data_IF_512369715933
#
_entry.id   IF_512369715933
#
_cell.length_a   1.000
_cell.length_b   1.000
_cell.length_c   1.000
_cell.angle_alpha   90.00
_cell.angle_beta   90.00
_cell.angle_gamma   90.00
#
_symmetry.space_group_name_H-M   'P 1'
#
loop_
_entity.id
_entity.type
_entity.pdbx_description
1 polymer ?
#
# COMPACT_ATOMS: atom_id res chain seq x y z
N UNK A 1 -26.36 33.68 -6.40
CA UNK A 1 -25.21 34.65 -6.19
C UNK A 1 -24.46 33.46 -4.78
N UNK A 2 -23.20 33.09 -4.95
CA UNK A 2 -22.33 32.86 -3.93
C UNK A 2 -21.58 33.89 -3.45
N UNK A 3 -21.71 33.44 -2.13
CA UNK A 3 -20.70 34.74 -1.29
C UNK A 3 -19.30 34.23 -0.56
N UNK A 4 -18.05 34.56 -1.03
CA UNK A 4 -17.32 33.76 0.11
C UNK A 4 -17.66 34.06 1.66
N UNK A 5 -17.16 32.99 2.56
CA UNK A 5 -17.15 33.44 3.24
C UNK A 5 -15.61 34.16 3.89
N UNK A 6 -15.85 34.88 5.33
CA UNK A 6 -14.51 35.07 5.11
C UNK A 6 -13.00 34.35 5.87
N UNK A 7 -12.41 35.18 5.53
CA UNK A 7 -10.64 34.54 6.03
C UNK A 7 -10.26 33.87 6.82
N UNK A 8 -11.04 33.84 8.06
CA UNK A 8 -11.07 32.78 9.48
C UNK A 8 -11.53 31.60 9.14
N UNK A 9 -12.65 31.98 8.06
CA UNK A 9 -13.39 30.30 7.70
C UNK A 9 -13.14 29.59 7.04
N UNK A 10 -12.06 30.17 6.12
CA UNK A 10 -11.10 29.66 4.78
C UNK A 10 -10.11 28.28 5.37
N UNK A 11 -10.32 27.15 5.05
CA UNK A 11 -8.96 26.05 5.49
C UNK A 11 -9.24 26.08 7.07
N UNK A 12 -10.17 25.99 7.76
CA UNK A 12 -10.48 26.23 9.37
C UNK A 12 -9.84 24.64 9.80
N UNK A 13 -9.94 23.63 9.10
CA UNK A 13 -9.63 22.46 9.64
C UNK A 13 -8.08 22.16 9.90
N UNK A 14 -7.45 23.07 8.31
CA UNK A 14 -5.60 23.16 8.48
C UNK A 14 -5.23 24.13 9.26
N UNK A 15 -6.01 25.46 9.98
CA UNK A 15 -5.73 26.57 10.75
C UNK A 15 -5.78 26.12 11.86
N UNK A 16 -7.19 25.42 12.50
CA UNK A 16 -7.40 24.94 13.91
C UNK A 16 -7.49 23.44 13.70
N UNK A 17 -6.77 22.78 14.15
CA UNK A 17 -6.64 21.31 13.65
C UNK A 17 -7.58 20.39 15.44
N UNK A 18 -7.24 21.02 16.65
CA UNK A 18 -7.56 20.68 17.51
C UNK A 18 -8.83 20.97 17.88
N UNK A 19 -9.40 21.87 17.89
CA UNK A 19 -10.68 22.21 18.06
C UNK A 19 -11.56 22.04 16.54
N UNK A 20 -11.25 21.62 15.34
CA UNK A 20 -11.75 20.96 14.45
C UNK A 20 -11.87 19.67 14.60
N UNK A 21 -10.74 19.11 15.25
CA UNK A 21 -11.28 17.71 15.47
C UNK A 21 -12.33 17.04 16.64
N UNK A 22 -11.68 18.04 17.18
CA UNK A 22 -12.70 17.79 18.76
C UNK A 22 -14.85 18.26 18.34
N UNK A 23 -14.79 19.29 17.36
CA UNK A 23 -16.16 19.81 17.24
C UNK A 23 -16.38 18.74 16.01
N UNK A 24 -15.74 18.02 15.61
CA UNK A 24 -16.33 16.76 14.29
C UNK A 24 -16.19 15.74 15.21
N UNK A 25 -15.84 15.01 16.28
CA UNK A 25 -15.72 13.97 17.07
C UNK A 25 -17.23 13.90 17.59
N UNK A 26 -17.61 15.33 17.99
CA UNK A 26 -18.85 16.13 18.82
C UNK A 26 -20.09 16.04 17.98
N UNK A 27 -19.96 16.23 16.45
CA UNK A 27 -20.93 16.48 15.85
C UNK A 27 -22.14 15.51 15.27
N UNK A 28 -21.55 14.09 15.40
CA UNK A 28 -22.02 13.23 15.01
C UNK A 28 -21.61 12.85 13.90
N UNK A 29 -21.28 13.50 13.62
CA UNK A 29 -20.49 12.51 11.63
C UNK A 29 -19.91 11.86 11.63
N UNK A 30 -18.71 11.84 12.67
CA UNK A 30 -18.29 10.31 12.52
C UNK A 30 -19.17 9.31 12.92
N UNK A 31 -19.94 9.10 13.88
CA UNK A 31 -21.08 8.28 14.28
C UNK A 31 -21.76 7.78 12.95
N UNK A 32 -22.64 8.77 12.09
CA UNK A 32 -23.24 8.85 10.91
C UNK A 32 -22.28 7.99 9.29
N UNK A 33 -20.99 8.57 10.01
CA UNK A 33 -19.82 7.92 8.85
C UNK A 33 -19.92 6.19 9.01
N UNK A 34 -20.27 6.00 10.67
CA UNK A 34 -19.78 4.15 10.73
C UNK A 34 -21.17 4.02 10.64
N UNK A 35 -22.43 4.93 10.53
CA UNK A 35 -23.37 3.68 10.46
C UNK A 35 -23.97 3.67 8.56
N UNK A 36 -23.66 4.42 7.95
CA UNK A 36 -23.43 4.74 6.64
C UNK A 36 -22.85 3.92 5.69
N UNK A 37 -21.45 3.84 6.10
CA UNK A 37 -20.41 3.35 5.27
C UNK A 37 -19.23 2.56 6.48
N UNK A 38 -19.70 2.59 7.69
CA UNK A 38 -18.94 1.03 8.07
C UNK A 38 -19.75 -0.29 8.38
N UNK A 39 -18.26 -0.93 8.08
CA UNK A 39 -18.82 -2.59 7.81
C UNK A 39 -19.20 -3.43 8.70
N UNK A 40 -20.27 -3.98 8.29
CA UNK A 40 -21.15 -4.77 10.06
C UNK A 40 -20.18 -5.64 10.42
N UNK A 41 -19.61 -5.82 11.34
CA UNK A 41 -19.19 -7.03 11.36
C UNK A 41 -19.68 -8.07 12.56
N UNK A 42 -19.97 -9.03 12.06
CA UNK A 42 -20.22 -10.43 13.50
C UNK A 42 -19.35 -10.60 14.21
N UNK A 43 -19.82 -10.99 15.17
CA UNK A 43 -19.18 -11.62 16.55
C UNK A 43 -18.05 -12.19 16.77
N UNK A 44 -17.84 -12.06 17.93
CA UNK A 44 -16.14 -12.16 18.33
C UNK A 44 -15.41 -13.60 18.74
N UNK A 45 -14.14 -14.07 18.65
CA UNK A 45 -13.59 -14.59 19.44
C UNK A 45 -12.51 -13.52 19.15
N UNK A 46 -11.77 -13.78 20.45
CA UNK A 46 -10.38 -13.02 20.82
C UNK A 46 -9.22 -13.12 20.13
N UNK A 47 -8.57 -11.68 19.63
CA UNK A 47 -7.80 -10.93 18.98
C UNK A 47 -7.98 -9.60 18.62
N UNK A 48 -6.97 -8.81 18.87
CA UNK A 48 -6.93 -7.25 18.63
C UNK A 48 -7.74 -7.17 17.11
N UNK A 49 -9.49 -6.88 17.02
CA UNK A 49 -9.70 -6.59 15.53
C UNK A 49 -9.42 -5.15 15.34
N UNK A 50 -8.72 -4.85 14.39
CA UNK A 50 -8.58 -3.51 13.31
C UNK A 50 -7.25 -4.13 12.73
N UNK A 51 -7.08 -4.32 11.13
CA UNK A 51 -6.29 -4.69 10.31
C UNK A 51 -6.28 -5.96 10.44
N UNK A 52 -6.51 -6.47 9.05
CA UNK A 52 -6.52 -8.20 8.62
C UNK A 52 -5.26 -8.21 8.77
N UNK A 53 -4.21 -7.27 8.70
CA UNK A 53 -2.82 -7.64 8.10
C UNK A 53 -2.17 -6.86 9.04
N UNK A 54 -0.84 -7.65 9.65
CA UNK A 54 -0.31 -6.85 11.06
C UNK A 54 1.08 -7.60 10.52
N UNK A 55 2.13 -6.90 10.93
CA UNK A 55 3.24 -7.17 10.58
C UNK A 55 3.67 -8.54 11.87
N UNK A 56 4.18 -9.88 11.58
CA UNK A 56 4.25 -10.60 12.25
C UNK A 56 5.79 -10.53 13.12
N UNK A 57 6.24 -11.28 14.41
CA UNK A 57 6.98 -11.31 15.26
C UNK A 57 8.56 -11.03 14.17
N UNK A 58 9.75 -11.10 14.16
CA UNK A 58 11.06 -11.14 13.94
C UNK A 58 11.49 -12.40 13.49
N UNK A 59 10.97 -12.97 14.85
CA UNK A 59 11.13 -14.37 14.86
C UNK A 59 10.54 -15.69 13.58
N UNK A 60 9.41 -15.22 13.95
CA UNK A 60 8.10 -15.42 13.04
C UNK A 60 8.64 -15.26 11.47
N UNK A 61 9.26 -13.77 11.33
CA UNK A 61 9.61 -13.86 10.32
C UNK A 61 11.19 -14.38 9.58
N UNK A 62 11.66 -14.66 10.14
CA UNK A 62 12.59 -15.91 10.34
C UNK A 62 12.64 -17.04 9.60
N UNK A 63 11.51 -17.29 9.79
CA UNK A 63 11.34 -18.84 9.74
C UNK A 63 10.49 -19.03 8.48
N UNK A 64 9.68 -18.11 8.72
CA UNK A 64 8.62 -18.11 7.40
C UNK A 64 9.00 -17.47 6.05
N UNK A 65 10.30 -16.42 5.79
CA UNK A 65 10.76 -15.86 4.89
C UNK A 65 11.72 -16.68 4.30
N UNK A 66 11.95 -16.56 2.81
CA UNK A 66 13.31 -17.14 2.71
C UNK A 66 14.58 -15.84 3.09
N UNK A 67 15.95 -16.16 3.02
CA UNK A 67 16.70 -14.99 3.55
C UNK A 67 17.19 -14.29 2.61
N UNK A 68 16.69 -14.15 1.15
CA UNK A 68 16.12 -13.09 0.41
C UNK A 68 15.64 -12.10 0.67
N UNK A 69 13.87 -12.56 0.82
CA UNK A 69 13.09 -11.94 0.98
C UNK A 69 13.04 -11.01 2.92
N UNK A 70 13.34 -11.24 3.78
CA UNK A 70 13.93 -11.27 5.06
C UNK A 70 15.09 -9.84 4.68
N UNK A 71 15.89 -10.26 4.04
CA UNK A 71 16.94 -8.90 3.97
C UNK A 71 16.32 -8.03 2.82
N UNK A 72 15.55 -8.28 1.85
CA UNK A 72 14.43 -7.46 1.31
C UNK A 72 13.64 -6.00 2.36
N UNK A 73 13.23 -7.08 2.82
CA UNK A 73 11.85 -6.32 3.42
C UNK A 73 12.27 -5.43 4.89
N UNK A 74 13.46 -6.03 5.39
CA UNK A 74 13.87 -5.85 6.96
C UNK A 74 14.95 -5.17 7.34
N UNK A 75 15.76 -5.18 6.04
CA UNK A 75 17.30 -4.65 5.96
C UNK A 75 17.33 -3.76 4.69
N UNK A 76 16.13 -3.31 4.18
CA UNK A 76 16.23 -2.48 2.58
C UNK A 76 17.35 -2.99 1.73
N UNK A 77 17.45 -4.38 1.83
CA UNK A 77 18.17 -5.51 0.76
C UNK A 77 17.57 -4.82 -1.00
N UNK A 78 18.43 -4.81 -2.02
CA UNK A 78 17.62 -5.04 -3.15
C UNK A 78 18.40 -6.14 -3.97
N UNK A 79 17.56 -7.02 -4.10
CA UNK A 79 17.30 -8.10 -5.67
C UNK A 79 18.09 -7.79 -6.39
N UNK A 80 18.57 -8.93 -7.42
CA UNK A 80 19.26 -8.76 -8.92
C UNK A 80 18.45 -7.89 -9.63
N UNK A 81 18.69 -7.25 -10.43
CA UNK A 81 17.68 -7.25 -11.75
C UNK A 81 17.59 -7.90 -12.51
N UNK A 82 16.53 -8.79 -13.30
CA UNK A 82 16.21 -9.29 -14.51
C UNK A 82 16.52 -10.77 -13.71
N UNK A 83 16.79 -11.06 -12.55
CA UNK A 83 17.40 -12.53 -11.61
C UNK A 83 15.98 -12.54 -10.89
N UNK A 84 14.88 -12.58 -10.33
CA UNK A 84 14.04 -12.49 -9.97
C UNK A 84 12.32 -12.80 -10.52
N UNK A 85 11.81 -13.26 -9.84
CA UNK A 85 10.35 -14.07 -9.82
C UNK A 85 8.78 -12.76 -10.66
N UNK A 86 8.99 -11.68 -10.36
CA UNK A 86 7.88 -11.13 -11.02
C UNK A 86 8.56 -10.27 -12.03
N UNK A 87 9.62 -9.50 -12.65
CA UNK A 87 9.72 -9.10 -13.52
C UNK A 87 9.62 -8.81 -14.42
N UNK A 88 9.08 -9.95 -15.40
CA UNK A 88 8.52 -10.49 -16.68
C UNK A 88 7.19 -10.56 -16.06
N UNK A 89 7.12 -11.41 -15.24
CA UNK A 89 5.38 -11.70 -14.82
C UNK A 89 4.52 -10.81 -15.60
N UNK A 90 3.15 -11.42 -16.42
CA UNK A 90 2.05 -11.04 -16.90
C UNK A 90 0.88 -11.50 -16.48
N UNK A 91 0.35 -12.21 -15.46
CA UNK A 91 -0.63 -12.87 -15.39
C UNK A 91 -1.37 -12.05 -14.94
N UNK A 92 -2.64 -11.93 -14.82
CA UNK A 92 -3.97 -10.76 -13.87
C UNK A 92 -4.10 -11.66 -12.68
N UNK A 93 -4.37 -10.36 -11.52
CA UNK A 93 -4.01 -10.58 -10.44
C UNK A 93 -3.67 -9.24 -9.61
N UNK A 94 -3.06 -9.65 -8.43
CA UNK A 94 -2.72 -8.66 -7.31
C UNK A 94 -1.61 -8.90 -6.91
N UNK A 95 -0.34 -7.91 -6.24
CA UNK A 95 0.92 -8.73 -5.63
C UNK A 95 0.50 -7.55 -4.32
N UNK A 96 0.81 -8.58 -3.46
CA UNK A 96 0.82 -8.32 -1.60
C UNK A 96 1.71 -8.37 -1.17
N UNK A 97 1.65 -7.50 0.38
CA UNK A 97 3.19 -7.86 0.91
C UNK A 97 3.30 -9.20 1.22
N UNK A 98 4.56 -9.72 1.55
CA UNK A 98 4.87 -11.02 1.74
C UNK A 98 5.19 -11.15 2.69
N UNK A 99 5.24 -10.52 3.91
CA UNK A 99 5.03 -10.34 5.30
C UNK A 99 3.66 -10.15 5.95
N UNK A 100 3.24 -9.33 5.55
CA UNK A 100 1.73 -8.78 6.42
C UNK A 100 0.56 -9.38 5.62
N UNK A 101 0.69 -9.83 4.37
CA UNK A 101 -0.71 -9.76 3.37
C UNK A 101 -1.27 -8.90 2.91
N UNK A 102 -1.09 -7.87 3.27
CA UNK A 102 -1.56 -6.67 2.23
C UNK A 102 -1.68 -6.31 1.22
N UNK A 103 -2.63 -6.09 0.89
CA UNK A 103 -2.87 -5.86 -0.74
C UNK A 103 -2.22 -4.23 -0.91
N UNK A 104 -0.63 -4.13 -2.27
CA UNK A 104 -0.36 -3.04 -2.72
C UNK A 104 -0.14 -2.54 -3.90
N UNK A 105 -0.42 -3.92 -5.13
CA UNK A 105 -0.19 -3.30 -6.39
C UNK A 105 -1.10 -4.21 -7.49
N UNK A 106 -1.86 -3.71 -8.24
CA UNK A 106 -2.58 -4.44 -9.69
C UNK A 106 -1.84 -4.67 -10.60
N UNK A 107 -1.70 -6.05 -11.23
CA UNK A 107 -1.49 -5.97 -12.64
C UNK A 107 -1.55 -5.19 -13.47
N UNK A 108 -2.83 -4.72 -13.68
CA UNK A 108 -3.04 -3.77 -14.56
C UNK A 108 -2.47 -2.46 -14.21
N UNK A 109 -1.62 -2.01 -13.63
CA UNK A 109 -0.61 -1.32 -13.21
C UNK A 109 0.74 -1.40 -13.30
N UNK A 110 0.62 -2.95 -13.63
CA UNK A 110 2.00 -3.23 -13.74
C UNK A 110 2.29 -2.99 -15.69
N UNK A 111 3.51 -2.47 -15.58
CA UNK A 111 4.44 -1.97 -16.78
C UNK A 111 5.63 -2.41 -16.88
N UNK A 112 6.25 -3.06 -18.64
CA UNK A 112 8.10 -3.14 -18.50
C UNK A 112 8.21 -2.06 -18.68
N UNK A 113 9.40 -1.62 -17.84
CA UNK A 113 10.27 -0.21 -17.41
C UNK A 113 11.72 -0.84 -17.80
N UNK A 114 11.84 -2.24 -18.45
CA UNK A 114 13.57 -2.79 -18.98
C UNK A 114 14.45 -2.25 -17.59
N UNK A 115 13.87 -2.20 -16.40
CA UNK A 115 14.78 -2.10 -15.16
C UNK A 115 15.40 -3.18 -14.95
N UNK A 116 14.49 -4.36 -14.75
CA UNK A 116 14.86 -5.57 -14.07
C UNK A 116 14.22 -5.69 -13.03
N UNK A 117 13.26 -4.79 -12.63
CA UNK A 117 12.68 -5.25 -11.28
C UNK A 117 10.81 -5.09 -11.59
N UNK A 118 9.87 -5.75 -11.16
CA UNK A 118 8.43 -5.04 -11.36
C UNK A 118 8.27 -3.65 -11.15
N UNK A 119 7.29 -3.02 -11.65
CA UNK A 119 7.50 -1.70 -11.89
C UNK A 119 5.97 -1.13 -12.02
N UNK A 120 5.46 -0.43 -11.88
CA UNK A 120 3.99 -0.30 -11.32
C UNK A 120 3.92 1.47 -11.64
N UNK A 121 2.90 1.65 -11.82
CA UNK A 121 2.59 3.09 -12.20
C UNK A 121 1.93 3.86 -11.00
N UNK A 122 1.31 3.05 -10.03
CA UNK A 122 0.44 3.72 -9.02
C UNK A 122 0.29 2.38 -8.19
N UNK A 123 0.29 2.33 -6.77
CA UNK A 123 -0.53 1.22 -5.77
C UNK A 123 -1.63 0.92 -5.79
N UNK A 124 -2.52 -0.15 -5.48
CA UNK A 124 -3.98 -0.42 -5.42
C UNK A 124 -4.66 0.76 -4.50
N UNK A 125 -3.72 1.14 -3.39
CA UNK A 125 -4.68 2.54 -2.98
C UNK A 125 -3.27 3.40 -2.13
N UNK A 126 -3.54 4.74 -2.34
CA UNK A 126 -2.33 5.58 -1.78
C UNK A 126 -1.87 5.45 -0.35
N UNK A 127 -3.01 5.02 0.60
CA UNK A 127 -3.18 4.71 2.05
C UNK A 127 -2.14 3.29 1.95
N UNK A 128 -2.03 2.30 1.36
CA UNK A 128 -1.27 1.06 0.99
C UNK A 128 0.15 1.08 1.32
N UNK A 129 0.67 2.43 1.01
CA UNK A 129 2.73 1.91 0.91
C UNK A 129 2.74 3.56 1.76
N UNK A 130 4.02 4.01 2.19
CA UNK A 130 4.84 4.95 2.71
C UNK A 130 5.39 5.31 2.02
N UNK A 131 5.54 6.51 1.32
CA UNK A 131 6.81 6.99 0.96
C UNK A 131 7.60 7.97 2.12
N UNK A 132 9.14 7.59 2.28
CA UNK A 132 9.83 8.37 2.65
C UNK A 132 10.83 8.78 2.37
N UNK A 133 11.66 9.77 2.24
CA UNK A 133 13.27 10.22 1.99
C UNK A 133 13.94 9.58 2.25
N UNK A 134 14.86 8.79 1.50
CA UNK A 134 16.13 8.30 1.44
C UNK A 134 17.26 9.32 1.02
N UNK A 135 17.98 8.84 1.82
CA UNK A 135 19.30 10.26 1.72
C UNK A 135 20.60 9.54 1.82
N UNK A 136 20.68 8.05 1.80
CA UNK A 136 22.05 7.20 1.87
C UNK A 136 22.87 7.23 0.84
N UNK A 137 22.32 7.66 0.20
CA UNK A 137 23.23 7.94 -1.13
C UNK A 137 23.60 9.38 -1.36
N UNK A 138 24.36 9.33 -3.00
CA UNK A 138 24.45 11.36 -3.48
C UNK A 138 23.48 11.59 -3.62
N UNK A 139 22.17 10.41 -4.10
CA UNK A 139 21.06 11.28 -4.83
C UNK A 139 19.85 11.08 -3.61
N UNK A 140 19.04 12.00 -3.43
CA UNK A 140 17.80 11.99 -2.95
C UNK A 140 16.70 10.82 -3.94
N UNK A 141 16.50 9.94 -3.06
CA UNK A 141 15.59 8.93 -3.63
C UNK A 141 14.19 9.28 -2.50
N UNK A 142 13.20 8.74 -3.07
CA UNK A 142 12.11 8.07 -2.41
C UNK A 142 11.45 6.16 -2.26
N UNK A 143 11.86 6.35 -1.19
CA UNK A 143 11.56 4.47 -0.02
C UNK A 143 10.25 4.60 -0.40
N UNK A 144 9.71 3.44 -0.62
CA UNK A 144 8.23 3.11 -0.79
C UNK A 144 9.04 1.72 0.81
N UNK A 145 7.56 1.72 1.70
CA UNK A 145 7.61 1.00 2.25
C UNK A 145 6.04 0.24 2.31
N UNK A 146 5.42 -1.02 3.01
CA UNK A 146 4.28 -0.79 2.99
C UNK A 146 3.84 -0.51 4.26
N UNK A 147 2.43 0.05 4.43
CA UNK A 147 1.99 0.72 5.69
C UNK A 147 1.63 -0.36 6.86
N UNK A 148 0.86 -1.54 6.85
CA UNK A 148 0.87 -2.49 7.99
C UNK A 148 2.12 -3.54 8.18
N UNK A 149 2.90 -3.51 6.88
CA UNK A 149 4.20 -4.66 7.49
C UNK A 149 5.32 -3.67 7.78
N UNK A 150 5.33 -2.26 7.22
CA UNK A 150 6.45 -1.61 7.17
C UNK A 150 7.92 -2.13 6.76
N UNK A 151 7.10 -2.87 5.32
CA UNK A 151 8.49 -3.88 4.68
C UNK A 151 8.90 -3.11 3.95
N UNK A 152 10.33 -2.82 3.65
CA UNK A 152 10.69 -2.35 2.26
C UNK A 152 10.13 -3.10 0.80
N UNK A 153 9.69 -2.10 0.11
CA UNK A 153 9.53 -2.85 -1.33
C UNK A 153 10.13 -2.24 -2.31
N UNK A 154 10.94 -1.02 -2.08
CA UNK A 154 11.93 -0.54 -3.17
C UNK A 154 11.10 1.10 -3.27
N UNK A 155 11.83 1.87 -3.93
CA UNK A 155 11.81 3.07 -4.70
C UNK A 155 10.85 3.49 -5.84
N UNK A 156 10.40 4.60 -5.45
CA UNK A 156 9.85 5.65 -6.62
C UNK A 156 10.28 6.75 -7.32
N UNK A 157 9.91 6.76 -8.71
CA UNK A 157 10.54 8.42 -9.47
C UNK A 157 10.02 8.25 -10.19
N UNK A 158 10.62 9.79 -10.80
CA UNK A 158 9.59 10.16 -11.73
C UNK A 158 9.46 10.41 -13.15
N UNK A 159 10.00 9.00 -13.12
CA UNK A 159 10.68 8.70 -14.80
C UNK A 159 9.28 7.60 -15.26
N UNK A 160 8.18 7.58 -14.91
CA UNK A 160 7.24 6.76 -15.19
C UNK A 160 6.02 7.42 -16.44
N UNK A 161 5.32 6.84 -17.17
CA UNK A 161 4.31 6.32 -18.27
C UNK A 161 3.62 7.06 -17.56
N UNK A 162 2.90 8.19 -18.54
CA UNK A 162 1.40 8.89 -18.42
C UNK A 162 0.36 7.84 -17.75
N UNK A 163 -0.51 8.21 -17.13
CA UNK A 163 -0.80 9.55 -16.64
C UNK A 163 0.12 9.98 -15.30
N UNK A 164 0.47 9.58 -14.49
CA UNK A 164 1.22 8.96 -13.36
C UNK A 164 2.03 9.90 -13.37
N UNK A 165 3.64 9.43 -14.63
CA UNK A 165 4.44 9.96 -14.69
C UNK A 165 5.70 9.13 -13.42
N UNK A 166 4.90 8.37 -12.94
CA UNK A 166 5.69 7.58 -11.46
C UNK A 166 5.78 6.10 -11.96
N UNK A 167 7.06 5.91 -11.63
CA UNK A 167 7.77 4.49 -11.58
C UNK A 167 7.80 4.21 -10.20
N UNK A 168 6.81 3.19 -9.76
CA UNK A 168 7.25 2.35 -8.56
C UNK A 168 8.06 0.85 -8.93
N UNK A 169 9.05 1.29 -8.78
CA UNK A 169 10.27 0.28 -8.92
C UNK A 169 10.47 -0.64 -7.70
N UNK A 170 9.90 -1.75 -7.29
CA UNK A 170 9.84 -2.42 -6.21
C UNK A 170 10.44 -4.06 -6.26
N UNK A 171 10.76 -4.63 -5.28
CA UNK A 171 11.20 -6.09 -5.25
C UNK A 171 10.25 -6.69 -5.47
N UNK A 172 10.74 -7.88 -5.89
CA UNK A 172 10.00 -9.29 -6.28
C UNK A 172 9.63 -9.76 -4.65
N UNK A 173 10.90 -10.14 -3.96
CA UNK A 173 11.11 -10.83 -2.62
C UNK A 173 10.68 -10.03 -1.68
N UNK A 174 9.62 -8.57 -1.90
CA UNK A 174 8.77 -8.03 -1.12
C UNK A 174 7.54 -8.30 -1.46
N UNK A 175 7.35 -8.56 -2.54
CA UNK A 175 5.71 -9.31 -2.72
C UNK A 175 5.35 -10.67 -2.62
N UNK A 176 4.23 -11.24 -3.06
CA UNK A 176 3.19 -12.30 -3.22
C UNK A 176 2.60 -12.01 -4.54
N UNK A 177 2.62 -12.95 -5.33
CA UNK A 177 1.59 -12.94 -6.06
C UNK A 177 0.37 -13.88 -5.76
N UNK A 178 -1.07 -13.14 -5.93
CA UNK A 178 -2.39 -13.74 -5.93
C UNK A 178 -2.59 -13.59 -7.38
N UNK A 179 -3.08 -14.38 -7.83
CA UNK A 179 -4.04 -14.53 -9.38
C UNK A 179 -5.35 -14.39 -9.18
N UNK A 180 -5.88 -13.65 -10.31
CA UNK A 180 -7.31 -13.25 -10.33
C UNK A 180 -8.10 -14.92 -10.01
N UNK A 181 -7.68 -15.98 -10.42
CA UNK A 181 -8.68 -16.79 -10.11
C UNK A 181 -8.65 -17.51 -8.48
N UNK A 182 -7.61 -17.44 -7.75
CA UNK A 182 -7.28 -17.38 -6.42
C UNK A 182 -8.00 -16.20 -5.22
N UNK A 183 -8.04 -14.99 -5.87
CA UNK A 183 -8.62 -13.64 -5.11
C UNK A 183 -9.72 -14.16 -3.78
N UNK A 184 -10.61 -14.60 -4.59
CA UNK A 184 -11.77 -14.96 -3.17
C UNK A 184 -11.12 -16.13 -2.53
N UNK A 185 -10.18 -17.17 -2.71
CA UNK A 185 -9.95 -18.26 -2.08
C UNK A 185 -9.04 -17.48 -0.82
N UNK A 186 -8.95 -17.15 -1.41
CA UNK A 186 -7.36 -16.31 -0.29
C UNK A 186 -8.20 -14.79 0.42
N UNK A 187 -9.36 -14.21 0.24
CA UNK A 187 -10.00 -13.41 1.05
C UNK A 187 -9.39 -12.11 0.61
N UNK A 188 -9.02 -11.88 -0.98
CA UNK A 188 -9.20 -10.88 -1.26
C UNK A 188 -9.87 -10.13 -2.61
N UNK A 189 -11.58 -11.10 -2.51
CA UNK A 189 -12.09 -11.17 -3.05
C UNK A 189 -13.22 -9.44 -3.39
N UNK A 190 -12.87 -8.76 -2.66
CA UNK A 190 -12.92 -7.12 -2.70
C UNK A 190 -12.38 -6.39 -3.91
N UNK A 191 -11.18 -7.41 -4.41
CA UNK A 191 -10.25 -6.73 -5.25
C UNK A 191 -10.99 -7.65 -6.79
N UNK A 192 -11.67 -8.45 -6.83
CA UNK A 192 -11.92 -8.92 -8.38
C UNK A 192 -12.87 -7.90 -8.99
N UNK A 193 -13.37 -6.95 -8.52
CA UNK A 193 -14.53 -6.02 -9.29
C UNK A 193 -12.94 -5.04 -10.32
N UNK A 194 -11.70 -5.20 -9.84
CA UNK A 194 -11.01 -4.56 -10.71
C UNK A 194 -10.49 -4.89 -11.80
N UNK A 195 -10.86 -6.22 -12.17
CA UNK A 195 -11.00 -6.76 -13.37
C UNK A 195 -12.55 -7.38 -14.14
N UNK A 196 -12.94 -7.04 -13.66
CA UNK A 196 -14.59 -7.67 -14.03
C UNK A 196 -14.44 -6.55 -15.28
N UNK A 197 -14.80 -6.56 -16.65
CA UNK A 197 -14.97 -5.64 -17.30
C UNK A 197 -16.41 -5.01 -17.86
#
# INVERSE_FOLDING_TARGET
RFYPAEGYHQDYYKKNPIRYQYYRSRSGRDDFLQKAWGVQQGTTNTGTKGEPYAKPSDQDLRQKLTSLQYQVTQHEGTEKPFDNEYWDNKRVGIYVDVVSGEPLFSSLDKYDSKTGWPSFTRPLGAANVVEKQDRRLWTTRTEVRSRLGDSHLGHVFPDGPAPTGLRYCINSASLRFVPEEDLEKEGYGDYLKLFEK
#
